data_IF_484788228810
#
_entry.id   IF_484788228810
#
_cell.length_a   1.000
_cell.length_b   1.000
_cell.length_c   1.000
_cell.angle_alpha   90.00
_cell.angle_beta   90.00
_cell.angle_gamma   90.00
#
_symmetry.space_group_name_H-M   'P 1'
#
loop_
_entity.id
_entity.type
_entity.pdbx_description
1 polymer ?
#
# COMPACT_ATOMS: atom_id res chain seq x y z
N UNK A 1 8.05 -10.29 13.17
CA UNK A 1 8.91 -10.70 12.24
C UNK A 1 8.60 -9.79 10.90
N UNK A 2 9.24 -9.06 10.31
CA UNK A 2 8.87 -7.66 9.18
C UNK A 2 9.12 -8.42 8.05
N UNK A 3 8.09 -8.50 7.10
CA UNK A 3 8.02 -8.93 5.82
C UNK A 3 7.85 -7.72 4.68
N UNK A 4 8.17 -7.13 3.55
CA UNK A 4 8.65 -6.24 2.34
C UNK A 4 8.45 -6.71 1.43
N UNK A 5 7.64 -5.76 0.66
CA UNK A 5 7.67 -6.03 -0.97
C UNK A 5 7.36 -4.17 -1.31
N UNK A 6 8.43 -4.18 -2.14
CA UNK A 6 8.54 -2.73 -2.82
C UNK A 6 8.19 -2.30 -4.46
N UNK A 7 7.17 -1.84 -4.75
CA UNK A 7 7.16 -1.34 -6.44
C UNK A 7 7.81 -0.10 -6.29
N UNK A 8 8.23 -0.10 -7.98
CA UNK A 8 9.03 1.85 -7.87
C UNK A 8 8.23 1.92 -9.00
N UNK A 9 8.16 3.40 -9.05
CA UNK A 9 7.67 3.96 -10.80
C UNK A 9 6.08 3.30 -10.88
N UNK A 10 5.66 3.51 -10.13
CA UNK A 10 4.22 3.17 -10.36
C UNK A 10 3.49 4.34 -11.20
N UNK A 11 2.71 4.63 -11.90
CA UNK A 11 2.14 5.79 -12.98
C UNK A 11 0.63 5.92 -12.89
N UNK A 12 1.08 6.47 -11.00
CA UNK A 12 0.46 7.03 -10.27
C UNK A 12 0.69 7.88 -9.38
N UNK A 13 -0.41 8.93 -9.28
CA UNK A 13 0.26 10.17 -8.32
C UNK A 13 0.45 10.04 -7.09
N UNK A 14 1.42 10.15 -6.26
CA UNK A 14 1.28 9.77 -4.84
C UNK A 14 -0.07 10.11 -3.67
N UNK A 15 -0.58 11.25 -4.19
CA UNK A 15 -1.69 11.42 -3.40
C UNK A 15 -3.09 10.72 -3.54
N UNK A 16 -3.01 10.30 -5.06
CA UNK A 16 -3.91 9.27 -5.64
C UNK A 16 -3.79 7.48 -4.56
N UNK A 17 -2.22 7.53 -4.38
CA UNK A 17 -1.88 6.07 -4.01
C UNK A 17 -2.08 5.86 -2.34
N UNK A 18 -1.80 7.42 -1.91
CA UNK A 18 -1.95 7.66 -0.39
C UNK A 18 -3.39 7.13 -0.02
N UNK A 19 -4.40 8.06 -0.50
CA UNK A 19 -5.55 7.52 -0.63
C UNK A 19 -6.27 5.84 -0.11
N UNK A 20 -5.55 5.32 -1.08
CA UNK A 20 -6.02 3.91 -1.43
C UNK A 20 -5.15 2.98 -0.46
N UNK A 21 -3.97 3.48 0.28
CA UNK A 21 -3.01 3.07 1.19
C UNK A 21 -3.89 3.36 2.40
N UNK A 22 -4.51 4.55 2.62
CA UNK A 22 -5.72 4.17 3.91
C UNK A 22 -6.43 3.28 4.11
N UNK A 23 -7.00 3.76 2.87
CA UNK A 23 -8.30 2.67 2.57
C UNK A 23 -7.82 1.13 3.39
N UNK A 24 -7.07 1.11 3.21
CA UNK A 24 -6.71 -0.64 2.69
C UNK A 24 -6.11 -0.87 4.19
N UNK A 25 -5.17 -0.15 4.77
CA UNK A 25 -4.29 -0.08 5.84
C UNK A 25 -4.70 -1.09 7.28
N UNK A 26 -6.42 -0.39 7.91
CA UNK A 26 -7.41 -1.58 8.37
C UNK A 26 -7.42 -2.60 8.36
N UNK A 27 -7.51 -2.71 7.27
CA UNK A 27 -7.81 -4.39 7.02
C UNK A 27 -6.80 -5.49 6.91
N UNK A 28 -7.53 -6.77 6.57
CA UNK A 28 -6.28 -7.92 6.58
C UNK A 28 -5.88 -7.93 5.22
N UNK A 29 -4.50 -8.62 5.09
CA UNK A 29 -3.84 -8.35 3.87
C UNK A 29 -4.80 -9.15 2.67
N UNK A 30 -5.23 -10.14 2.94
CA UNK A 30 -5.99 -10.94 1.83
C UNK A 30 -7.07 -10.21 1.75
N UNK A 31 -8.21 -9.58 2.48
CA UNK A 31 -9.07 -9.12 2.50
C UNK A 31 -9.02 -7.79 1.29
N UNK A 32 -7.66 -6.92 1.51
CA UNK A 32 -7.33 -5.98 1.03
C UNK A 32 -6.96 -6.25 -0.51
N UNK A 33 -6.46 -7.21 -0.81
CA UNK A 33 -6.31 -7.52 -2.13
C UNK A 33 -7.57 -8.10 -2.57
N UNK A 34 -8.21 -8.41 -2.55
CA UNK A 34 -9.49 -9.02 -2.50
C UNK A 34 -10.22 -7.94 -3.09
N UNK A 35 -10.55 -6.69 -2.26
CA UNK A 35 -11.17 -5.69 -2.33
C UNK A 35 -11.00 -4.53 -3.87
N UNK A 36 -9.18 -4.53 -3.33
CA UNK A 36 -8.22 -3.73 -4.36
C UNK A 36 -9.01 -4.47 -5.79
N UNK A 37 -8.97 -5.65 -6.10
CA UNK A 37 -9.34 -6.20 -7.57
C UNK A 37 -10.73 -5.62 -7.84
N UNK A 38 -11.58 -5.45 -7.20
CA UNK A 38 -12.99 -5.17 -7.55
C UNK A 38 -13.16 -3.57 -7.79
N UNK A 39 -12.54 -2.83 -6.77
CA UNK A 39 -12.43 -1.10 -7.10
C UNK A 39 -11.89 -0.52 -8.26
N UNK A 40 -12.70 0.52 -9.05
CA UNK A 40 -12.05 0.98 -10.29
C UNK A 40 -11.43 1.82 -10.14
N UNK A 41 -10.55 2.37 -9.35
CA UNK A 41 -9.59 3.07 -8.93
C UNK A 41 -7.78 2.81 -10.39
N UNK A 42 -7.32 3.99 -10.68
CA UNK A 42 -5.90 4.02 -10.56
C UNK A 42 -5.23 3.88 -9.74
N UNK A 43 -4.33 2.56 -9.84
CA UNK A 43 -2.92 2.13 -8.90
C UNK A 43 -4.21 0.98 -8.10
N UNK A 44 -4.97 0.85 -7.91
CA UNK A 44 -5.99 -0.33 -7.27
C UNK A 44 -5.07 -1.51 -7.29
N UNK A 45 -5.10 -1.88 -8.97
CA UNK A 45 -4.47 -3.08 -9.31
C UNK A 45 -3.06 -3.18 -9.31
N UNK A 46 -2.10 -1.82 -9.01
CA UNK A 46 -0.87 -2.24 -8.69
C UNK A 46 -0.30 -2.25 -7.12
N UNK A 47 -1.52 -1.75 -6.36
CA UNK A 47 -1.24 -2.17 -5.45
C UNK A 47 -1.62 -3.58 -4.65
N UNK A 48 -2.42 -3.96 -5.45
CA UNK A 48 -2.94 -5.15 -5.12
C UNK A 48 -1.89 -6.33 -5.31
N UNK A 49 -0.93 -6.47 -6.25
CA UNK A 49 -0.31 -6.83 -6.71
C UNK A 49 0.77 -6.56 -5.76
N UNK A 50 1.22 -5.79 -5.25
CA UNK A 50 1.76 -5.31 -4.24
C UNK A 50 2.22 -6.14 -3.12
N UNK A 51 0.70 -5.93 -2.79
CA UNK A 51 0.29 -7.07 -1.31
C UNK A 51 0.34 -8.54 -1.86
N UNK A 52 -0.11 -8.66 -2.48
CA UNK A 52 0.09 -10.31 -3.19
C UNK A 52 1.82 -10.77 -3.08
N UNK A 53 2.35 -10.00 -3.59
CA UNK A 53 4.00 -9.79 -3.39
C UNK A 53 3.82 -10.49 -1.69
N UNK A 54 3.79 -9.15 -1.37
CA UNK A 54 4.28 -9.19 0.07
C UNK A 54 3.27 -10.74 0.72
N UNK A 55 2.44 -11.11 0.63
CA UNK A 55 2.02 -12.28 1.18
C UNK A 55 2.14 -13.42 0.57
N UNK A 56 2.84 -13.53 -0.88
CA UNK A 56 4.01 -14.38 -1.29
C UNK A 56 5.11 -14.69 -0.23
N UNK A 57 6.03 -13.52 -0.52
CA UNK A 57 6.90 -13.38 0.90
C UNK A 57 6.97 -13.98 1.92
N UNK A 58 6.10 -13.63 2.37
CA UNK A 58 5.37 -14.52 3.88
C UNK A 58 5.44 -15.70 3.63
N UNK A 59 4.88 -15.97 2.60
CA UNK A 59 4.43 -17.81 2.69
C UNK A 59 5.33 -18.78 2.40
N UNK A 60 6.71 -17.87 1.56
CA UNK A 60 8.15 -17.96 1.60
C UNK A 60 8.98 -18.36 3.44
N UNK A 61 8.80 -17.60 4.05
CA UNK A 61 9.08 -17.46 5.57
C UNK A 61 8.08 -18.42 6.38
N UNK A 62 7.56 -19.23 5.90
CA UNK A 62 6.59 -19.93 6.04
C UNK A 62 5.38 -19.21 7.73
N UNK A 63 5.36 -18.04 7.11
CA UNK A 63 4.41 -16.99 8.42
C UNK A 63 2.93 -17.86 7.79
N UNK A 64 1.68 -17.57 8.51
CA UNK A 64 0.55 -17.75 8.29
C UNK A 64 -0.39 -16.29 8.28
N UNK A 65 -0.90 -16.36 6.48
CA UNK A 65 -1.73 -15.04 5.74
C UNK A 65 -2.32 -14.72 6.81
N UNK A 66 -3.57 -15.27 7.82
CA UNK A 66 -4.42 -14.87 8.52
C UNK A 66 -3.85 -14.50 9.97
N UNK A 67 -2.64 -13.82 10.45
CA UNK A 67 -1.61 -13.82 11.52
C UNK A 67 -1.17 -12.57 11.16
N UNK A 68 -1.16 -11.95 9.22
CA UNK A 68 -0.45 -10.58 9.14
C UNK A 68 -1.24 -9.28 9.19
N UNK A 69 -0.60 -8.73 9.57
CA UNK A 69 -1.19 -7.13 9.40
C UNK A 69 -0.22 -6.44 8.68
N UNK A 70 -0.84 -5.37 8.05
CA UNK A 70 -0.11 -3.84 7.91
C UNK A 70 0.58 -2.93 9.04
N UNK A 71 2.00 -3.37 9.03
CA UNK A 71 2.57 -2.15 9.74
C UNK A 71 3.15 -1.11 9.36
N UNK A 72 3.37 -0.96 7.81
CA UNK A 72 3.46 0.40 6.98
C UNK A 72 2.95 0.27 5.40
N UNK A 73 2.48 0.92 5.10
CA UNK A 73 1.99 1.31 3.91
C UNK A 73 2.89 2.63 3.34
N UNK A 74 3.80 2.63 2.90
CA UNK A 74 4.38 3.78 2.91
C UNK A 74 4.42 4.34 1.18
N UNK A 75 4.10 5.75 0.99
CA UNK A 75 3.84 6.05 -0.68
C UNK A 75 4.67 7.34 -0.68
N UNK A 76 5.96 7.46 -1.62
CA UNK A 76 7.25 8.51 -1.56
C UNK A 76 6.55 8.84 -3.25
N UNK A 77 7.12 10.09 -3.57
CA UNK A 77 7.07 10.64 -4.78
C UNK A 77 7.96 9.54 -5.52
N UNK A 78 7.80 9.56 -6.45
CA UNK A 78 9.21 8.33 -7.44
C UNK A 78 9.20 9.59 -8.93
N UNK A 79 9.40 10.84 -8.74
CA UNK A 79 9.46 11.71 -10.19
C UNK A 79 8.34 12.19 -10.79
N UNK A 80 8.50 12.99 -11.52
CA UNK A 80 7.44 13.13 -12.53
C UNK A 80 8.33 13.36 -14.31
N UNK A 81 7.50 12.79 -15.18
CA UNK A 81 7.60 13.13 -16.19
C UNK A 81 7.03 14.07 -17.20
N UNK A 82 8.27 14.90 -18.11
CA UNK A 82 7.17 16.34 -17.92
C UNK A 82 7.09 16.33 -19.01
N UNK A 83 5.81 16.49 -19.80
CA UNK A 83 4.36 16.46 -21.21
C UNK A 83 4.54 17.82 -21.30
N UNK A 84 3.79 18.18 -22.78
CA UNK A 84 3.24 19.34 -23.14
C UNK A 84 1.73 19.68 -23.16
N UNK A 85 1.45 20.33 -23.22
CA UNK A 85 -0.30 20.35 -23.61
C UNK A 85 -0.45 21.30 -24.96
N UNK A 86 -1.06 21.19 -25.87
CA UNK A 86 -1.42 22.06 -26.87
C UNK A 86 -2.59 23.51 -26.17
N UNK A 87 -2.72 24.80 -25.85
CA UNK A 87 -3.40 25.41 -25.55
C UNK A 87 -3.88 26.29 -26.68
N UNK A 88 -4.46 27.49 -25.86
CA UNK A 88 -5.17 28.37 -27.22
C UNK A 88 -3.96 29.27 -27.84
N UNK A 89 -3.76 30.19 -28.49
CA UNK A 89 -3.27 30.88 -29.03
C UNK A 89 -1.62 30.40 -29.57
N UNK A 90 -1.53 29.06 -30.06
CA UNK A 90 -0.47 28.42 -30.52
C UNK A 90 0.79 28.24 -29.47
N UNK A 91 -0.15 28.49 -28.09
CA UNK A 91 0.98 28.49 -26.88
C UNK A 91 0.93 26.59 -26.16
N UNK A 92 2.21 26.61 -25.84
CA UNK A 92 2.11 24.93 -25.21
C UNK A 92 2.32 25.86 -23.61
N UNK A 93 1.75 24.47 -22.76
CA UNK A 93 1.66 24.58 -21.34
C UNK A 93 2.28 22.88 -21.23
N UNK A 94 3.33 23.62 -20.22
CA UNK A 94 3.89 22.05 -19.51
C UNK A 94 3.08 21.43 -18.61
N UNK A 95 3.11 20.31 -18.31
CA UNK A 95 2.57 19.31 -17.12
C UNK A 95 3.48 18.25 -16.60
N UNK A 96 3.04 17.82 -15.40
CA UNK A 96 3.75 16.65 -15.00
C UNK A 96 2.72 15.67 -14.85
N UNK A 97 3.14 14.62 -15.38
CA UNK A 97 2.90 12.93 -15.14
C UNK A 97 3.83 12.49 -13.69
N UNK A 98 2.94 13.05 -12.74
CA UNK A 98 3.50 11.98 -11.91
C UNK A 98 3.90 10.38 -11.20
N UNK A 99 4.56 10.26 -11.00
CA UNK A 99 4.92 8.86 -9.92
C UNK A 99 5.02 8.21 -8.74
N UNK A 100 4.83 6.86 -8.21
CA UNK A 100 4.90 7.20 -7.19
C UNK A 100 6.20 5.56 -6.76
N UNK A 101 6.34 5.89 -5.84
CA UNK A 101 7.15 4.57 -5.00
C UNK A 101 6.44 3.98 -4.11
N UNK A 102 5.46 2.85 -4.11
CA UNK A 102 5.05 2.10 -2.80
C UNK A 102 5.60 1.38 -1.94
N UNK A 103 5.79 0.97 -0.59
CA UNK A 103 6.37 0.36 -0.25
C UNK A 103 5.40 -0.57 0.91
N UNK A 104 5.15 -1.76 0.97
CA UNK A 104 4.34 -2.36 1.92
C UNK A 104 5.18 -3.43 2.89
N UNK A 105 4.83 -3.09 4.02
CA UNK A 105 5.08 -3.78 5.53
C UNK A 105 4.48 -4.81 6.07
N UNK A 106 4.28 -5.91 6.11
CA UNK A 106 3.69 -6.71 6.58
C UNK A 106 4.15 -7.37 8.11
N UNK A 107 3.75 -7.20 8.97
CA UNK A 107 4.01 -7.62 10.75
C UNK A 107 3.08 -8.80 11.42
N UNK A 108 3.28 -10.02 11.96
CA UNK A 108 3.02 -10.95 12.90
C UNK A 108 2.66 -10.40 13.82
N UNK A 109 4.03 -9.55 14.53
CA UNK A 109 3.90 -8.73 15.56
C UNK A 109 3.13 -8.34 16.73
N UNK A 110 2.52 -7.65 15.83
CA UNK A 110 1.30 -6.55 16.31
C UNK A 110 -0.23 -7.70 16.75
N UNK A 111 -0.24 -8.42 16.50
CA UNK A 111 -1.26 -9.58 16.83
C UNK A 111 -0.53 -10.12 18.28
N UNK A 112 0.35 -10.18 19.44
CA UNK A 112 0.88 -10.53 20.18
C UNK A 112 0.91 -9.40 21.27
N UNK A 113 0.70 -8.19 20.74
CA UNK A 113 0.68 -6.95 21.55
C UNK A 113 -0.83 -6.35 22.22
N UNK A 114 -1.65 -6.42 21.28
CA UNK A 114 -3.04 -6.74 21.19
C UNK A 114 -3.48 -7.34 22.07
N UNK A 115 -3.10 -8.82 22.15
CA UNK A 115 -3.43 -9.82 23.26
C UNK A 115 -2.80 -9.57 24.67
N UNK A 116 -1.20 -8.58 24.35
CA UNK A 116 -1.48 -8.51 26.51
C UNK A 116 -1.38 -7.57 26.37
N UNK A 117 -1.84 -6.47 25.98
CA UNK A 117 -2.21 -5.16 26.35
C UNK A 117 -4.19 -5.44 26.50
N UNK A 118 -4.64 -6.18 26.25
CA UNK A 118 -6.07 -6.61 26.20
C UNK A 118 -6.12 -7.44 27.53
N UNK A 119 -5.23 -8.37 27.56
CA UNK A 119 -5.05 -9.37 29.26
C UNK A 119 -4.10 -8.36 30.28
N UNK A 120 -3.61 -7.31 30.18
CA UNK A 120 -3.25 -6.05 31.06
C UNK A 120 -4.37 -5.43 31.48
N UNK A 121 -4.94 -4.63 31.00
CA UNK A 121 -6.38 -4.13 31.51
C UNK A 121 -7.64 -4.68 31.79
N UNK A 122 -7.79 -6.11 31.59
CA UNK A 122 -8.79 -7.42 32.42
C UNK A 122 -7.98 -7.48 33.49
N UNK A 123 -6.88 -7.25 34.00
CA UNK A 123 -6.48 -7.69 35.34
C UNK A 123 -6.21 -6.79 36.09
N UNK A 124 -6.56 -5.15 35.89
CA UNK A 124 -6.57 -4.04 36.38
C UNK A 124 -7.63 -3.87 36.84
N UNK A 125 -9.03 -4.56 36.14
CA UNK A 125 -10.51 -4.78 36.82
C UNK A 125 -10.78 -5.74 38.02
#
# INVERSE_FOLDING_TARGET
MDIQAISRYIRVSPRKMQLLAREVHSMAPEQAAGMLGHLNKNGALALKKLIESALTNAKVKELQAAQLKFKHIEVVSGGAMKRFRAVSRGMAHTYKKRMSHVRVVLTDDLVKKTTVDSKKEKSKI
#
